data_IF_769829090117
#
_entry.id   IF_769829090117
#
_cell.length_a   1.000
_cell.length_b   1.000
_cell.length_c   1.000
_cell.angle_alpha   90.00
_cell.angle_beta   90.00
_cell.angle_gamma   90.00
#
_symmetry.space_group_name_H-M   'P 1'
#
loop_
_entity.id
_entity.type
_entity.pdbx_description
1 polymer ?
#
# COMPACT_ATOMS: atom_id res chain seq x y z
N UNK A 1 -21.84 -27.93 20.61
CA UNK A 1 -20.50 -27.19 19.91
C UNK A 1 -21.09 -25.42 20.38
N UNK A 2 -20.31 -24.90 21.36
CA UNK A 2 -20.01 -23.84 20.74
C UNK A 2 -20.19 -23.16 19.71
N UNK A 3 -20.56 -22.30 18.75
CA UNK A 3 -20.22 -21.96 17.79
C UNK A 3 -18.95 -20.79 17.87
N UNK A 4 -17.79 -20.68 17.10
CA UNK A 4 -16.86 -19.85 17.71
C UNK A 4 -17.42 -18.94 17.42
N UNK A 5 -17.00 -18.11 17.89
CA UNK A 5 -17.09 -16.37 17.55
C UNK A 5 -16.17 -15.82 16.86
N UNK A 6 -16.08 -15.34 15.17
CA UNK A 6 -15.48 -15.19 15.04
C UNK A 6 -14.97 -13.55 14.23
N UNK A 7 -14.13 -13.11 14.32
CA UNK A 7 -14.21 -11.87 13.16
C UNK A 7 -12.98 -11.76 11.84
N UNK A 8 -13.79 -11.16 10.68
CA UNK A 8 -12.91 -11.45 9.45
C UNK A 8 -12.05 -10.36 9.68
N UNK A 9 -10.80 -10.76 9.42
CA UNK A 9 -9.75 -9.13 8.70
C UNK A 9 -9.34 -9.80 7.32
N UNK A 10 -10.29 -8.53 6.38
CA UNK A 10 -10.24 -8.84 5.33
C UNK A 10 -9.22 -7.46 4.92
N UNK A 11 -8.18 -8.21 3.63
CA UNK A 11 -6.77 -7.42 2.82
C UNK A 11 -7.64 -6.80 1.24
N UNK A 12 -6.46 -6.65 1.09
CA UNK A 12 -6.59 -5.56 -0.13
C UNK A 12 -6.65 -6.56 -1.69
N UNK A 13 -5.95 -7.55 -1.03
CA UNK A 13 -5.65 -8.76 -2.09
C UNK A 13 -6.85 -9.41 -2.24
N UNK A 14 -7.81 -9.63 -1.66
CA UNK A 14 -9.04 -10.44 -1.69
C UNK A 14 -8.43 -11.49 -0.67
N UNK A 15 -7.58 -11.96 0.27
CA UNK A 15 -7.87 -12.40 1.32
C UNK A 15 -8.10 -12.25 2.39
N UNK A 16 -8.37 -12.90 3.26
CA UNK A 16 -9.52 -13.16 4.55
C UNK A 16 -8.92 -13.74 5.90
N UNK A 17 -8.57 -13.46 6.75
CA UNK A 17 -8.21 -13.85 8.26
C UNK A 17 -9.20 -13.71 8.91
N UNK A 18 -8.92 -15.23 9.33
CA UNK A 18 -10.11 -15.74 10.57
C UNK A 18 -9.56 -15.33 11.80
N UNK A 19 -9.87 -14.61 12.50
CA UNK A 19 -9.83 -14.06 14.31
C UNK A 19 -10.39 -14.76 14.93
N UNK A 20 -10.16 -15.57 16.44
CA UNK A 20 -11.29 -16.02 17.16
C UNK A 20 -11.34 -14.35 17.96
N UNK A 21 -12.67 -14.37 18.02
CA UNK A 21 -12.92 -13.15 18.32
C UNK A 21 -13.29 -13.54 20.30
N UNK A 22 -13.42 -12.75 20.98
CA UNK A 22 -13.93 -12.21 22.19
C UNK A 22 -14.56 -10.96 22.72
N UNK A 23 -15.15 -10.86 23.83
CA UNK A 23 -15.67 -8.95 24.04
C UNK A 23 -14.46 -8.50 24.41
N UNK A 24 -13.69 -9.06 25.43
CA UNK A 24 -12.86 -8.93 26.28
C UNK A 24 -11.41 -8.65 25.58
N UNK A 25 -11.46 -9.53 24.14
CA UNK A 25 -9.57 -9.20 23.34
C UNK A 25 -9.73 -7.47 23.05
N UNK A 26 -8.28 -6.54 23.30
CA UNK A 26 -7.95 -5.52 22.93
C UNK A 26 -7.50 -5.28 21.85
N UNK A 27 -7.60 -3.94 21.15
CA UNK A 27 -7.00 -4.01 19.93
C UNK A 27 -5.60 -4.11 19.75
N UNK A 28 -4.83 -4.14 21.22
CA UNK A 28 -3.66 -4.38 20.75
C UNK A 28 -3.76 -6.00 20.16
N UNK A 29 -4.34 -6.74 21.05
CA UNK A 29 -4.43 -8.05 21.17
C UNK A 29 -4.78 -8.18 19.88
N UNK A 30 -5.81 -7.77 19.37
CA UNK A 30 -5.97 -8.38 17.52
C UNK A 30 -5.07 -8.06 16.39
N UNK A 31 -4.28 -6.73 16.85
CA UNK A 31 -3.18 -6.66 15.75
C UNK A 31 -2.07 -7.40 16.23
N UNK A 32 -1.70 -7.93 17.25
CA UNK A 32 -0.78 -9.07 17.49
C UNK A 32 -1.19 -10.50 16.55
N UNK A 33 -2.43 -10.62 16.79
CA UNK A 33 -3.01 -11.85 16.31
C UNK A 33 -3.04 -11.35 14.58
N UNK A 34 -3.21 -10.59 14.35
CA UNK A 34 -3.26 -9.98 12.42
C UNK A 34 -1.62 -10.01 12.17
N UNK A 35 -0.53 -9.53 13.24
CA UNK A 35 0.89 -10.00 12.65
C UNK A 35 1.08 -11.06 12.23
N UNK A 36 1.35 -12.18 13.97
CA UNK A 36 1.05 -13.59 13.14
C UNK A 36 0.72 -14.14 12.16
N UNK A 37 -0.61 -13.99 11.71
CA UNK A 37 -1.27 -14.36 11.10
C UNK A 37 -1.27 -13.63 9.44
N UNK A 38 -0.80 -12.48 9.59
CA UNK A 38 -0.18 -11.55 7.82
C UNK A 38 0.97 -11.38 7.80
N UNK A 39 2.05 -11.08 8.66
CA UNK A 39 2.76 -10.72 8.91
C UNK A 39 3.24 -9.31 8.80
N UNK A 40 2.26 -8.52 9.21
CA UNK A 40 2.49 -6.91 9.37
C UNK A 40 2.37 -6.42 10.42
N UNK A 41 3.11 -5.80 10.55
CA UNK A 41 3.70 -5.21 11.55
C UNK A 41 2.40 -4.10 12.41
N UNK A 42 1.92 -4.24 13.85
CA UNK A 42 1.20 -3.89 14.30
C UNK A 42 1.09 -2.29 14.02
N UNK A 43 2.51 -1.57 13.94
CA UNK A 43 2.10 0.25 13.69
C UNK A 43 1.81 0.10 12.08
N UNK A 44 2.13 -0.67 10.95
CA UNK A 44 1.62 -0.81 9.45
C UNK A 44 0.37 -1.32 9.65
N UNK A 45 -0.32 -1.85 10.60
CA UNK A 45 -1.75 -1.83 10.25
C UNK A 45 -2.64 -0.78 10.20
N UNK A 46 -3.19 -1.08 9.15
CA UNK A 46 -4.49 0.77 9.19
C UNK A 46 -6.04 -0.01 9.24
N UNK A 47 -6.63 -0.65 10.72
CA UNK A 47 -7.37 -1.62 10.65
C UNK A 47 -8.83 -0.11 10.54
N UNK A 48 -9.70 -0.80 9.60
CA UNK A 48 -10.99 0.04 9.36
C UNK A 48 -12.05 -0.81 9.73
N UNK A 49 -13.28 -0.08 10.66
CA UNK A 49 -14.24 -1.23 10.86
C UNK A 49 -15.34 -0.14 10.97
N UNK A 50 -16.65 -0.30 10.09
CA UNK A 50 -17.52 0.40 9.60
C UNK A 50 -16.93 1.35 8.94
N UNK A 51 -16.35 1.56 8.26
CA UNK A 51 -15.51 2.94 7.71
C UNK A 51 -15.38 4.14 8.56
N UNK A 52 -14.57 3.53 9.30
CA UNK A 52 -13.80 4.53 10.84
C UNK A 52 -12.92 3.80 10.85
N UNK A 53 -11.74 4.37 10.91
CA UNK A 53 -10.26 3.93 11.38
C UNK A 53 -10.10 3.56 12.91
N UNK A 54 -9.70 2.36 13.19
CA UNK A 54 -9.49 2.08 14.77
C UNK A 54 -7.93 2.50 14.45
N UNK A 55 -8.30 3.79 15.67
CA UNK A 55 -6.41 4.47 15.76
C UNK A 55 -5.81 3.98 17.05
N UNK A 56 -4.45 4.22 16.67
CA UNK A 56 -3.46 3.20 17.62
C UNK A 56 -3.78 4.10 19.35
N UNK A 57 -4.47 5.29 19.11
CA UNK A 57 -4.56 5.49 20.40
C UNK A 57 -5.62 4.48 21.17
N UNK A 58 -6.37 3.75 20.58
CA UNK A 58 -7.53 2.70 21.04
C UNK A 58 -6.91 1.52 21.34
N UNK A 59 -5.64 1.34 21.14
CA UNK A 59 -5.18 0.12 21.43
C UNK A 59 -5.62 -0.82 22.58
N UNK A 60 -5.81 -0.06 23.89
CA UNK A 60 -6.47 -0.31 24.88
C UNK A 60 -7.32 -1.05 25.35
N UNK A 61 -8.74 -0.63 24.21
CA UNK A 61 -10.48 -0.49 24.52
C UNK A 61 -10.34 -2.17 23.76
N UNK A 62 -11.45 -2.57 24.34
CA UNK A 62 -12.24 -4.29 23.88
C UNK A 62 -12.37 -3.94 22.62
N UNK A 63 -12.68 -5.05 22.19
CA UNK A 63 -13.61 -5.00 20.38
C UNK A 63 -14.99 -5.01 20.90
N UNK A 64 -15.58 -4.96 22.09
CA UNK A 64 -17.05 -4.66 22.36
C UNK A 64 -17.28 -2.98 22.71
N UNK A 65 -16.36 -2.36 23.25
CA UNK A 65 -15.77 -1.42 23.23
C UNK A 65 -16.05 -0.61 22.22
N UNK A 66 -15.55 -1.22 21.38
CA UNK A 66 -15.61 -0.37 19.96
C UNK A 66 -16.68 -0.96 19.09
N UNK A 67 -18.22 -2.15 19.73
CA UNK A 67 -19.46 -2.25 19.14
C UNK A 67 -18.50 -3.27 17.73
N UNK A 68 -17.46 -4.14 17.98
CA UNK A 68 -16.93 -4.78 16.61
C UNK A 68 -17.52 -5.85 17.90
N UNK A 69 -18.60 -6.61 16.63
CA UNK A 69 -19.69 -7.88 16.93
C UNK A 69 -18.78 -9.33 16.28
N UNK A 70 -18.96 -10.29 16.87
CA UNK A 70 -18.79 -11.74 15.86
C UNK A 70 -19.65 -11.81 14.62
N UNK A 71 -18.52 -12.13 13.59
CA UNK A 71 -19.11 -12.59 12.44
C UNK A 71 -18.93 -11.47 11.49
N UNK A 72 -18.39 -10.08 11.89
CA UNK A 72 -17.93 -8.78 11.22
C UNK A 72 -16.94 -8.85 10.59
N UNK A 73 -16.64 -7.92 9.59
CA UNK A 73 -15.86 -7.84 8.63
C UNK A 73 -15.49 -6.35 9.32
N UNK A 74 -13.37 -6.68 9.35
CA UNK A 74 -12.66 -5.02 9.52
C UNK A 74 -11.93 -5.79 8.35
N UNK A 75 -11.53 -4.08 7.88
CA UNK A 75 -10.35 -4.31 6.58
C UNK A 75 -9.31 -3.77 7.11
N UNK A 76 -8.14 -4.29 6.95
CA UNK A 76 -6.61 -4.26 6.46
C UNK A 76 -6.38 -3.62 6.01
N UNK A 77 -6.23 -2.48 5.52
CA UNK A 77 -5.47 -1.03 4.65
C UNK A 77 -4.49 -1.32 4.49
N UNK A 78 -3.34 -1.82 3.57
CA UNK A 78 -2.50 -1.49 3.41
C UNK A 78 -1.88 -1.77 1.82
N UNK A 79 -1.38 -0.57 1.46
CA UNK A 79 -1.45 0.05 -0.19
C UNK A 79 -0.53 -0.99 -0.55
N UNK A 80 0.72 -1.34 -0.34
CA UNK A 80 2.26 -2.34 -0.35
C UNK A 80 2.16 -3.46 -0.13
N UNK A 81 1.06 -3.86 0.45
CA UNK A 81 1.27 -5.18 0.71
C UNK A 81 2.24 -5.21 2.19
N UNK A 82 2.49 -6.68 2.25
CA UNK A 82 3.64 -6.53 3.16
C UNK A 82 5.01 -6.86 2.21
N UNK A 83 6.17 -5.78 2.94
CA UNK A 83 7.37 -5.40 2.73
C UNK A 83 8.40 -6.18 2.88
N UNK A 84 8.80 -7.34 3.11
CA UNK A 84 10.02 -8.53 3.90
C UNK A 84 11.01 -7.84 2.61
N UNK A 85 11.68 -6.91 2.43
CA UNK A 85 12.62 -7.07 1.33
C UNK A 85 13.48 -5.68 2.00
N UNK A 86 15.30 -6.64 2.49
CA UNK A 86 15.71 -5.96 2.98
C UNK A 86 15.98 -3.97 2.15
N UNK A 87 15.84 -4.34 0.52
CA UNK A 87 16.12 -3.26 -0.26
C UNK A 87 14.86 -2.67 -0.90
N UNK A 88 13.93 -2.22 -0.79
CA UNK A 88 12.82 -1.81 -1.24
C UNK A 88 12.94 0.03 -2.29
N UNK A 89 12.36 -0.22 -3.50
CA UNK A 89 11.92 1.17 -4.37
C UNK A 89 10.49 1.40 -4.11
N UNK A 90 10.13 2.60 -4.38
CA UNK A 90 8.53 2.59 -4.12
C UNK A 90 8.52 3.50 -5.32
N UNK A 91 8.35 3.16 -6.28
CA UNK A 91 7.08 4.26 -7.56
C UNK A 91 6.20 4.78 -7.51
N UNK A 92 5.81 6.21 -7.37
CA UNK A 92 4.54 6.85 -6.82
C UNK A 92 3.81 7.48 -8.10
N UNK A 93 2.87 6.99 -8.47
CA UNK A 93 2.13 7.86 -9.63
C UNK A 93 1.48 9.30 -8.94
N UNK A 94 1.99 10.11 -9.98
CA UNK A 94 1.56 11.88 -9.17
C UNK A 94 0.85 11.86 -10.78
N UNK A 95 0.21 11.55 -11.08
CA UNK A 95 -0.02 11.82 -12.49
C UNK A 95 -1.62 12.90 -12.08
N UNK A 96 -2.34 13.38 -13.09
CA UNK A 96 -3.56 14.15 -12.46
C UNK A 96 -4.46 13.36 -12.24
N UNK A 97 -4.51 12.23 -12.93
CA UNK A 97 -5.90 11.33 -11.69
C UNK A 97 -5.66 11.27 -10.58
N UNK A 98 -4.27 11.49 -10.58
CA UNK A 98 -4.22 11.22 -9.05
C UNK A 98 -4.75 12.25 -7.86
N UNK A 99 -4.97 13.46 -8.43
CA UNK A 99 -5.89 14.14 -8.03
C UNK A 99 -7.59 14.04 -7.80
N UNK A 100 -7.93 12.77 -8.32
CA UNK A 100 -9.36 12.97 -8.30
C UNK A 100 -9.44 12.67 -6.71
N UNK A 101 -10.78 13.02 -6.71
CA UNK A 101 -11.46 13.51 -4.96
C UNK A 101 -12.44 12.35 -4.87
N UNK A 102 -12.52 11.12 -3.62
CA UNK A 102 -13.52 10.51 -3.27
C UNK A 102 -13.98 11.42 -1.94
N UNK A 103 -15.22 9.98 -1.84
CA UNK A 103 -16.05 10.56 -0.98
C UNK A 103 -16.02 9.54 0.21
N UNK A 104 -15.51 8.99 1.25
CA UNK A 104 -15.56 8.35 2.44
C UNK A 104 -16.79 8.68 3.39
N UNK A 105 -17.69 7.79 3.61
CA UNK A 105 -18.51 8.32 4.61
C UNK A 105 -19.00 10.27 4.57
N UNK A 106 -18.64 10.82 5.45
CA UNK A 106 -18.77 12.63 5.36
C UNK A 106 -17.62 13.40 4.90
N UNK A 107 -16.27 11.96 4.55
CA UNK A 107 -15.35 12.93 4.66
C UNK A 107 -15.01 12.73 2.71
N UNK A 108 -14.15 13.93 2.18
CA UNK A 108 -13.63 14.47 0.88
C UNK A 108 -12.08 13.57 0.97
N UNK A 109 -11.65 13.04 0.10
CA UNK A 109 -10.12 12.91 0.41
C UNK A 109 -9.66 12.93 -1.21
N UNK A 110 -8.42 13.29 -1.42
CA UNK A 110 -7.64 13.42 -2.82
C UNK A 110 -6.87 11.41 -2.68
N UNK A 111 -6.85 11.31 -3.54
CA UNK A 111 -6.36 9.65 -4.04
C UNK A 111 -4.51 10.14 -3.67
N UNK A 112 -3.94 10.79 -4.29
CA UNK A 112 -2.75 11.15 -3.75
C UNK A 112 -2.44 11.24 -2.33
N UNK A 113 -2.86 11.99 -1.60
CA UNK A 113 -3.41 12.01 -0.56
C UNK A 113 -3.09 11.03 0.83
N UNK A 114 -4.19 10.43 -0.20
CA UNK A 114 -4.24 8.73 0.85
C UNK A 114 -3.38 8.12 0.39
N UNK A 115 -2.41 7.86 -0.66
CA UNK A 115 -1.25 7.19 -0.82
C UNK A 115 -0.20 8.04 -0.53
N UNK A 116 0.06 9.08 -0.30
CA UNK A 116 0.89 10.14 0.74
C UNK A 116 0.92 9.72 2.19
N UNK A 117 -0.29 9.09 2.38
CA UNK A 117 -0.31 8.97 4.25
C UNK A 117 0.05 7.72 4.47
N UNK A 118 -0.19 7.04 3.58
CA UNK A 118 0.00 5.54 3.75
C UNK A 118 1.17 5.32 3.37
N UNK A 119 1.97 5.77 2.47
CA UNK A 119 3.39 5.60 2.41
C UNK A 119 3.88 6.20 3.22
N UNK A 120 3.77 7.22 4.34
CA UNK A 120 4.73 8.01 5.08
C UNK A 120 4.31 6.87 6.28
N UNK A 121 3.15 6.24 6.67
CA UNK A 121 3.23 5.48 7.76
C UNK A 121 4.07 4.28 7.79
N UNK A 122 4.05 3.62 6.36
CA UNK A 122 4.91 2.55 6.34
C UNK A 122 6.40 3.12 6.03
N UNK A 123 6.64 4.01 5.69
CA UNK A 123 8.22 4.56 6.11
C UNK A 123 8.58 5.18 7.54
N UNK A 124 7.50 5.39 8.18
CA UNK A 124 7.85 5.55 9.44
C UNK A 124 8.37 4.31 10.50
N UNK A 125 7.51 3.36 9.71
CA UNK A 125 7.42 1.75 10.69
C UNK A 125 8.75 1.16 10.32
N UNK A 126 9.44 1.73 8.74
CA UNK A 126 10.37 0.48 8.51
C UNK A 126 11.65 0.44 9.86
N UNK A 127 11.53 -0.63 9.67
CA UNK A 127 13.17 -0.80 10.47
C UNK A 127 14.45 -0.72 9.94
N UNK A 128 15.84 -0.14 10.39
CA UNK A 128 16.40 0.72 10.43
C UNK A 128 17.29 0.03 9.41
N UNK A 129 17.97 -1.64 10.00
CA UNK A 129 18.51 -2.57 8.38
C UNK A 129 17.72 -2.37 7.27
N UNK A 130 16.66 -1.93 7.20
CA UNK A 130 16.17 -1.83 5.89
C UNK A 130 17.02 -0.32 5.02
N UNK A 131 16.56 -0.80 3.73
CA UNK A 131 17.27 0.58 2.56
C UNK A 131 16.14 0.97 1.76
N UNK A 132 15.61 2.00 1.78
CA UNK A 132 14.50 2.68 1.05
C UNK A 132 14.83 3.60 -0.05
N UNK A 133 14.29 3.91 -1.15
CA UNK A 133 14.19 4.55 -2.14
C UNK A 133 12.67 5.04 -2.74
N UNK A 134 12.72 6.44 -2.85
CA UNK A 134 11.18 6.91 -3.61
C UNK A 134 11.21 7.50 -4.77
N UNK A 135 10.65 7.46 -5.59
CA UNK A 135 10.31 7.80 -6.82
C UNK A 135 9.11 8.06 -7.38
N UNK A 136 8.70 9.34 -7.74
CA UNK A 136 7.42 10.00 -8.18
C UNK A 136 7.38 10.02 -9.58
N UNK A 137 6.53 9.83 -10.45
CA UNK A 137 6.10 9.79 -11.75
C UNK A 137 4.95 10.32 -12.24
N UNK A 138 5.09 11.43 -13.04
CA UNK A 138 4.25 12.13 -13.62
C UNK A 138 4.53 11.86 -15.07
N UNK A 139 4.57 13.87 -15.53
CA UNK A 139 5.14 13.93 -16.72
C UNK A 139 6.72 13.44 -17.17
N UNK A 140 7.30 13.56 -16.04
CA UNK A 140 8.83 13.39 -15.29
C UNK A 140 9.06 12.62 -14.49
N UNK A 141 10.04 11.79 -13.90
CA UNK A 141 10.35 11.26 -12.74
C UNK A 141 11.02 12.02 -11.49
N UNK A 142 10.83 12.18 -10.45
CA UNK A 142 11.12 13.20 -9.62
C UNK A 142 11.54 12.05 -8.26
N UNK A 143 12.84 12.12 -7.89
CA UNK A 143 13.34 11.17 -6.97
C UNK A 143 13.70 11.88 -5.48
N UNK A 144 13.23 11.33 -4.25
CA UNK A 144 13.70 11.62 -3.55
C UNK A 144 15.34 11.56 -2.93
N UNK A 145 16.04 10.73 -3.41
CA UNK A 145 17.35 10.70 -3.43
C UNK A 145 17.88 9.63 -4.81
N UNK A 146 19.38 9.80 -4.85
CA UNK A 146 20.26 9.56 -6.18
C UNK A 146 20.26 7.95 -5.94
N UNK A 147 20.53 7.74 -4.11
CA UNK A 147 21.23 6.68 -4.09
C UNK A 147 20.11 5.98 -2.95
N UNK A 148 20.05 4.70 -3.15
CA UNK A 148 19.17 4.04 -1.71
C UNK A 148 20.12 3.77 -0.19
N UNK A 149 18.88 4.85 0.45
CA UNK A 149 19.56 4.71 1.95
C UNK A 149 18.84 4.05 3.04
N UNK A 150 19.60 3.66 4.24
CA UNK A 150 19.40 3.04 5.15
C UNK A 150 17.76 3.70 6.03
N UNK A 151 17.23 3.30 6.26
CA UNK A 151 15.93 3.75 7.18
C UNK A 151 16.08 4.31 8.80
N UNK A 152 17.35 5.07 8.89
CA UNK A 152 17.47 6.24 9.85
C UNK A 152 16.52 7.07 10.54
N UNK A 153 16.45 7.67 11.32
CA UNK A 153 15.78 8.56 11.67
C UNK A 153 15.38 9.77 10.84
N UNK A 154 16.51 10.21 10.66
CA UNK A 154 16.88 11.39 9.51
C UNK A 154 16.32 11.09 8.46
N UNK A 155 16.78 9.72 7.70
CA UNK A 155 16.62 9.70 6.01
C UNK A 155 14.75 9.77 6.50
N UNK A 156 14.38 8.73 7.18
CA UNK A 156 12.89 8.39 7.60
C UNK A 156 12.07 9.83 7.21
N UNK A 157 12.88 11.11 7.93
CA UNK A 157 12.23 12.29 7.72
C UNK A 157 12.38 12.98 6.89
N UNK A 158 13.29 12.92 6.44
CA UNK A 158 13.30 13.32 5.16
C UNK A 158 13.17 12.60 3.97
N UNK A 159 12.64 11.71 3.74
CA UNK A 159 11.93 11.15 2.78
C UNK A 159 10.15 11.48 2.99
N UNK A 160 9.77 11.14 4.23
CA UNK A 160 8.58 11.92 4.52
C UNK A 160 8.18 13.20 4.18
N UNK A 161 9.29 14.42 4.83
CA UNK A 161 9.08 15.80 3.74
C UNK A 161 9.13 15.84 2.43
N UNK A 162 9.64 14.73 1.76
CA UNK A 162 9.83 14.63 0.29
C UNK A 162 8.26 14.17 -0.18
N UNK A 163 7.77 13.51 0.47
CA UNK A 163 6.65 12.73 0.15
C UNK A 163 5.15 13.63 0.48
N UNK A 164 5.63 14.33 1.44
CA UNK A 164 4.37 15.54 1.78
C UNK A 164 4.51 16.52 0.20
N UNK A 165 5.77 16.77 -0.43
CA UNK A 165 5.86 18.25 -1.15
C UNK A 165 5.22 17.24 -2.56
N UNK A 166 4.70 16.31 -2.72
CA UNK A 166 4.71 15.82 -4.04
C UNK A 166 2.93 16.26 -4.23
N UNK A 167 2.95 16.81 -5.58
CA UNK A 167 1.74 17.35 -6.07
C UNK A 167 1.48 16.37 -7.60
N UNK A 168 0.29 16.59 -7.76
CA UNK A 168 -0.06 15.88 -9.42
C UNK A 168 0.36 16.92 -10.10
N UNK A 169 1.05 15.80 -11.60
CA UNK A 169 1.80 16.67 -11.96
C UNK A 169 1.59 15.50 -13.60
N UNK A 170 1.23 15.91 -14.74
CA UNK A 170 1.21 15.74 -16.38
C UNK A 170 0.93 14.53 -16.48
N UNK A 171 1.40 13.82 -17.04
CA UNK A 171 1.03 12.37 -17.77
C UNK A 171 1.44 10.97 -16.80
N UNK A 172 1.77 9.89 -17.07
CA UNK A 172 2.13 8.50 -16.10
C UNK A 172 3.39 7.69 -17.21
N UNK A 173 4.50 8.11 -17.27
CA UNK A 173 5.82 8.04 -17.33
C UNK A 173 6.78 6.90 -16.65
N UNK A 174 5.63 5.29 -16.25
CA UNK A 174 5.89 4.43 -15.73
C UNK A 174 7.40 4.19 -16.17
N UNK A 175 7.52 3.45 -17.47
CA UNK A 175 8.69 3.02 -18.35
C UNK A 175 9.97 3.72 -18.05
N UNK A 176 9.94 5.50 -17.59
CA UNK A 176 10.69 6.21 -16.99
C UNK A 176 11.22 5.78 -16.01
N UNK A 177 10.47 5.47 -15.26
CA UNK A 177 10.34 5.65 -13.65
C UNK A 177 11.01 4.17 -13.29
N UNK A 178 11.02 3.00 -13.94
CA UNK A 178 11.50 1.61 -13.73
C UNK A 178 13.17 1.85 -14.52
N UNK A 179 13.32 2.58 -15.51
CA UNK A 179 14.82 2.73 -15.97
C UNK A 179 15.31 3.42 -15.23
N UNK A 180 14.63 4.49 -14.29
CA UNK A 180 15.52 5.77 -13.17
C UNK A 180 15.98 4.58 -12.00
N UNK A 181 15.19 3.60 -11.97
CA UNK A 181 15.64 2.48 -10.39
C UNK A 181 16.45 2.18 -10.38
N UNK A 182 16.74 1.25 -11.61
CA UNK A 182 17.65 0.66 -12.76
C UNK A 182 19.06 1.50 -12.72
N UNK A 183 18.66 2.84 -12.78
CA UNK A 183 20.09 3.86 -12.98
C UNK A 183 20.68 3.58 -11.87
N UNK A 184 19.37 4.10 -10.69
CA UNK A 184 20.32 3.99 -9.09
C UNK A 184 20.54 3.35 -8.33
N UNK A 185 20.11 1.99 -8.87
CA UNK A 185 20.49 0.40 -8.40
C UNK A 185 19.98 -0.20 -9.29
N UNK A 186 22.06 -0.47 -9.60
CA UNK A 186 21.97 -2.08 -10.60
C UNK A 186 21.34 -3.33 -9.75
N UNK A 187 21.40 -3.34 -8.98
CA UNK A 187 21.13 -4.60 -7.91
C UNK A 187 19.74 -4.05 -7.65
N UNK A 188 18.75 -3.72 -7.92
CA UNK A 188 17.60 -3.48 -7.18
C UNK A 188 16.33 -5.02 -7.94
N UNK A 189 15.94 -5.73 -6.84
CA UNK A 189 15.46 -6.80 -6.88
C UNK A 189 13.93 -6.80 -7.03
N UNK A 190 13.86 -5.57 -6.11
CA UNK A 190 12.07 -5.52 -5.83
C UNK A 190 11.31 -3.88 -5.86
N UNK A 191 10.32 -4.03 -6.81
CA UNK A 191 10.01 -2.33 -6.98
C UNK A 191 8.52 -2.71 -6.74
N UNK A 192 7.99 -1.37 -6.02
CA UNK A 192 6.86 -1.05 -5.40
C UNK A 192 5.73 -0.36 -6.35
N UNK A 193 5.09 -0.62 -7.29
CA UNK A 193 4.32 0.39 -8.22
C UNK A 193 3.13 1.12 -7.77
N UNK A 194 2.68 1.84 -7.43
CA UNK A 194 1.52 2.40 -6.54
C UNK A 194 0.89 3.52 -8.11
N UNK A 195 -0.17 2.84 -9.06
CA UNK A 195 -1.20 3.68 -9.64
C UNK A 195 -2.18 4.00 -9.77
N UNK A 196 -2.98 4.42 -10.42
CA UNK A 196 -4.64 4.45 -10.93
C UNK A 196 -4.79 4.19 -12.49
N UNK A 197 -3.84 3.70 -12.84
CA UNK A 197 -4.26 3.29 -14.65
C UNK A 197 -2.72 2.57 -15.23
N UNK A 198 -2.82 2.46 -16.67
CA UNK A 198 -2.12 2.28 -17.18
C UNK A 198 -1.32 3.66 -17.97
N UNK A 199 0.16 3.21 -18.05
CA UNK A 199 1.37 3.98 -18.26
C UNK A 199 0.69 4.17 -19.72
N UNK A 200 1.42 5.49 -20.27
CA UNK A 200 1.20 5.92 -21.60
C UNK A 200 2.17 5.11 -22.30
N UNK A 201 2.73 4.44 -21.93
CA UNK A 201 4.35 3.19 -22.71
C UNK A 201 4.43 2.38 -22.28
N UNK A 202 3.04 1.54 -22.99
CA UNK A 202 2.92 0.07 -21.97
C UNK A 202 3.88 -1.25 -22.74
N UNK A 203 4.55 -1.08 -23.99
CA UNK A 203 5.26 -1.81 -25.15
C UNK A 203 6.72 -1.17 -24.49
N UNK A 204 6.73 -0.34 -24.15
CA UNK A 204 8.61 0.51 -22.83
C UNK A 204 8.53 -0.02 -21.44
N UNK A 205 7.47 -0.51 -21.26
CA UNK A 205 7.28 -0.99 -19.99
C UNK A 205 7.76 -2.46 -20.00
N UNK A 206 6.84 -3.84 -21.22
CA UNK A 206 7.44 -4.51 -21.43
C UNK A 206 8.54 -4.76 -22.15
N UNK A 207 9.29 -4.03 -22.43
CA UNK A 207 10.75 -4.24 -23.25
C UNK A 207 11.64 -3.82 -21.91
N UNK A 208 11.40 -3.06 -20.94
CA UNK A 208 11.91 -3.02 -19.65
C UNK A 208 11.98 -4.46 -19.09
N UNK A 209 10.88 -5.24 -19.02
CA UNK A 209 10.24 -6.35 -18.22
C UNK A 209 11.58 -7.45 -18.65
N UNK A 210 11.74 -7.42 -20.33
CA UNK A 210 12.59 -8.67 -21.33
C UNK A 210 13.89 -8.13 -20.70
N UNK A 211 14.22 -6.87 -20.58
CA UNK A 211 15.71 -6.96 -19.84
C UNK A 211 16.04 -7.02 -18.54
N UNK A 212 15.12 -6.63 -18.09
CA UNK A 212 15.32 -7.01 -16.26
C UNK A 212 14.58 -8.13 -15.34
N UNK A 213 14.91 -9.33 -15.99
CA UNK A 213 14.12 -10.42 -15.50
C UNK A 213 14.10 -10.97 -14.28
N UNK A 214 15.22 -10.76 -13.01
CA UNK A 214 15.70 -11.00 -12.05
C UNK A 214 14.69 -9.47 -11.27
N UNK A 215 13.81 -8.83 -11.91
CA UNK A 215 13.44 -7.56 -10.78
C UNK A 215 11.84 -8.03 -11.08
N UNK A 216 11.50 -8.06 -9.43
CA UNK A 216 9.96 -8.36 -9.22
C UNK A 216 9.42 -7.11 -8.77
N UNK A 217 8.13 -6.92 -9.53
CA UNK A 217 7.32 -5.73 -9.82
C UNK A 217 5.96 -5.89 -8.89
N UNK A 218 6.33 -5.61 -7.69
CA UNK A 218 4.39 -5.82 -7.05
C UNK A 218 3.95 -4.50 -7.79
N UNK A 219 2.45 -4.03 -8.00
CA UNK A 219 1.60 -3.19 -8.32
C UNK A 219 0.18 -3.08 -7.51
N UNK A 220 0.00 -2.20 -7.29
CA UNK A 220 -1.22 -1.48 -7.09
C UNK A 220 -1.96 -0.67 -7.23
N UNK A 221 -2.96 -1.09 -8.15
CA UNK A 221 -3.75 -0.28 -8.95
C UNK A 221 -4.70 0.66 -7.33
N UNK A 222 -4.88 2.23 -7.07
CA UNK A 222 -5.35 2.26 -6.54
C UNK A 222 -6.70 3.31 -7.13
N UNK A 223 -7.86 2.56 -6.97
CA UNK A 223 -8.87 3.73 -7.52
C UNK A 223 -9.30 3.63 -9.25
N UNK A 224 -7.92 2.90 -9.93
CA UNK A 224 -8.37 3.13 -11.40
C UNK A 224 -9.20 1.82 -11.89
N UNK A 225 -9.78 2.30 -12.68
CA UNK A 225 -11.06 1.40 -13.85
C UNK A 225 -10.57 0.17 -14.27
N UNK A 226 -11.27 -0.83 -13.82
CA UNK A 226 -11.04 -2.43 -13.82
C UNK A 226 -10.55 -2.86 -15.56
N UNK A 227 -10.76 -1.82 -16.37
CA UNK A 227 -9.99 -1.76 -17.69
C UNK A 227 -8.32 -1.42 -17.80
N UNK A 228 -8.15 -0.85 -17.20
CA UNK A 228 -6.98 0.41 -17.06
C UNK A 228 -5.84 -0.87 -16.22
N UNK A 229 -6.66 -1.41 -15.06
CA UNK A 229 -5.84 -2.32 -14.08
C UNK A 229 -5.19 -3.61 -14.53
N UNK A 230 -5.94 -3.75 -15.57
CA UNK A 230 -5.23 -5.29 -16.38
C UNK A 230 -4.06 -4.86 -16.82
N UNK A 231 -3.21 -3.89 -17.28
CA UNK A 231 -2.01 -3.75 -17.64
C UNK A 231 -1.04 -3.73 -16.10
N UNK A 232 -1.60 -3.49 -15.13
CA UNK A 232 -0.87 -2.94 -13.72
C UNK A 232 -0.99 -4.77 -13.28
N UNK A 233 -1.77 -5.53 -13.29
CA UNK A 233 -1.96 -7.12 -13.17
C UNK A 233 -0.93 -8.09 -13.96
N UNK A 234 -0.98 -8.12 -15.33
CA UNK A 234 -0.25 -8.29 -16.37
C UNK A 234 1.50 -8.42 -16.04
N UNK A 235 1.95 -7.27 -15.56
CA UNK A 235 3.17 -6.05 -14.97
C UNK A 235 3.70 -7.36 -13.94
N UNK A 236 2.83 -7.26 -13.06
CA UNK A 236 3.45 -8.28 -11.69
C UNK A 236 3.37 -9.24 -11.80
N UNK A 237 2.28 -9.81 -13.25
CA UNK A 237 2.49 -11.12 -12.91
C UNK A 237 3.97 -11.75 -14.03
N UNK A 238 3.96 -10.96 -15.30
CA UNK A 238 5.31 -11.29 -15.63
C UNK A 238 6.87 -11.00 -14.78
N UNK A 239 6.62 -10.48 -13.54
CA UNK A 239 8.11 -10.31 -12.83
C UNK A 239 7.69 -11.01 -11.66
N UNK A 240 6.88 -11.67 -11.24
CA UNK A 240 6.53 -12.82 -10.21
C UNK A 240 6.24 -12.02 -9.15
N UNK A 241 5.52 -10.51 -9.31
CA UNK A 241 5.51 -9.63 -8.12
C UNK A 241 3.57 -10.09 -7.84
N UNK A 242 3.44 -9.34 -7.01
CA UNK A 242 1.37 -9.23 -6.44
C UNK A 242 1.07 -7.91 -6.68
N UNK A 243 -0.14 -8.40 -7.23
CA UNK A 243 -1.17 -7.54 -8.31
C UNK A 243 -2.30 -7.27 -6.69
N UNK A 244 -2.45 -5.67 -6.40
CA UNK A 244 -3.59 -5.17 -5.32
C UNK A 244 -4.39 -4.13 -6.13
N UNK A 245 -5.28 -4.27 -5.53
CA UNK A 245 -6.26 -3.33 -5.85
C UNK A 245 -7.33 -2.69 -4.40
N UNK A 246 -7.40 -0.99 -4.49
CA UNK A 246 -8.13 -0.69 -3.97
C UNK A 246 -9.12 0.39 -4.47
N UNK A 247 -10.25 -0.11 -3.92
CA UNK A 247 -11.15 0.88 -3.85
C UNK A 247 -12.06 1.10 -2.63
N UNK A 248 -12.70 2.37 -2.20
CA UNK A 248 -12.77 2.58 -1.13
C UNK A 248 -14.69 1.98 -0.99
N UNK A 249 -15.38 1.50 -2.08
CA UNK A 249 -16.58 1.00 -1.71
C UNK A 249 -15.94 -0.52 -0.90
N UNK A 250 -14.62 -1.53 -1.15
CA UNK A 250 -14.65 -2.31 -0.06
C UNK A 250 -14.34 -1.72 1.21
N UNK A 251 -14.82 -0.74 1.93
CA UNK A 251 -14.56 0.20 3.06
C UNK A 251 -15.45 -0.28 3.83
N UNK A 252 -17.17 0.19 2.67
CA UNK A 252 -18.32 0.74 2.94
C UNK A 252 -19.43 -0.42 2.70
N UNK A 253 -18.94 -1.55 2.38
CA UNK A 253 -20.02 -2.71 1.69
C UNK A 253 -19.22 -4.06 2.14
N UNK A 254 -20.15 -4.29 3.16
CA UNK A 254 -19.82 -5.42 4.12
C UNK A 254 -20.18 -6.49 3.59
N UNK A 255 -20.69 -6.79 2.51
CA UNK A 255 -20.90 -7.98 1.74
C UNK A 255 -20.62 -8.75 0.36
N UNK A 256 -19.18 -8.19 0.10
CA UNK A 256 -18.10 -9.10 -0.60
C UNK A 256 -17.27 -9.40 0.07
#
# INVERSE_FOLDING_TARGET
MSEESIVFVKQLDGSTAKISYSAKMTVATLRGVIEQQTNIPQGCQRLVYRGQEIEESQGHLSLAQLNIVPKCSIYLINLFGSVFEEKVHFCIDVSLSMDNKFVIGNKLFSRLNCVKQELKRMISNFQEDKQINLYAFGSSVSLWSKTIKYCTKENKDSAIQWVDRLDPMGSTALAEALETVISCDINAKTIYVLSDGSPNSEHKVMEWVAKNPNVMVHTTNFMGDTILASFLQELSSKTGGTYRSFSPEQLFNPQT
#
